data_IF_410780758616
#
_entry.id   IF_410780758616
#
_cell.length_a   1.000
_cell.length_b   1.000
_cell.length_c   1.000
_cell.angle_alpha   90.00
_cell.angle_beta   90.00
_cell.angle_gamma   90.00
#
_symmetry.space_group_name_H-M   'P 1'
#
loop_
_entity.id
_entity.type
_entity.pdbx_description
1 polymer ?
#
# COMPACT_ATOMS: atom_id res chain seq x y z
N UNK A 1 32.85 27.11 -3.27
CA UNK A 1 32.20 25.83 -3.13
C UNK A 1 31.54 26.02 -1.77
N UNK A 2 30.54 25.19 -0.85
CA UNK A 2 30.01 24.81 0.31
C UNK A 2 30.48 23.10 0.20
N UNK A 3 30.63 22.70 1.34
CA UNK A 3 30.88 21.55 1.51
C UNK A 3 29.50 21.17 2.13
N UNK A 4 29.05 19.57 1.59
CA UNK A 4 27.70 19.40 2.18
C UNK A 4 27.49 17.83 2.41
N UNK A 5 27.18 17.78 3.43
CA UNK A 5 27.13 16.50 3.86
C UNK A 5 25.78 15.34 4.87
N UNK A 6 25.58 14.20 4.46
CA UNK A 6 24.55 13.88 4.88
C UNK A 6 25.00 12.43 5.42
N UNK A 7 24.75 11.73 6.83
CA UNK A 7 24.94 10.82 7.30
C UNK A 7 23.89 9.91 8.03
N UNK A 8 24.34 8.79 7.89
CA UNK A 8 23.18 7.96 8.15
C UNK A 8 24.01 6.72 9.17
N UNK A 9 22.85 6.44 10.22
CA UNK A 9 23.21 5.75 11.21
C UNK A 9 23.12 4.02 10.65
N UNK A 10 22.80 3.51 9.48
CA UNK A 10 22.50 2.08 8.98
C UNK A 10 22.82 2.21 7.49
N UNK A 11 22.92 1.43 6.65
CA UNK A 11 22.96 1.16 4.98
C UNK A 11 21.88 0.44 4.81
N UNK A 12 21.32 -0.14 5.74
CA UNK A 12 19.90 -1.27 4.98
C UNK A 12 19.11 -1.03 4.40
N UNK A 13 18.83 0.35 4.64
CA UNK A 13 17.60 1.56 4.04
C UNK A 13 18.04 1.02 2.53
N UNK A 14 19.46 1.05 1.93
CA UNK A 14 19.77 1.30 0.35
C UNK A 14 20.31 -0.19 -0.40
N UNK A 15 19.71 -1.43 0.40
CA UNK A 15 19.71 -2.53 -0.21
C UNK A 15 18.74 -2.77 -0.99
N UNK A 16 18.58 -4.19 -1.91
CA UNK A 16 17.86 -4.20 -2.84
C UNK A 16 16.36 -4.32 -2.06
N UNK A 17 16.48 -5.09 -1.24
CA UNK A 17 15.04 -5.91 -0.56
C UNK A 17 14.08 -4.38 0.30
N UNK A 18 15.01 -3.33 0.61
CA UNK A 18 14.31 -2.24 1.57
C UNK A 18 14.46 -1.02 0.69
N UNK A 19 15.02 -0.97 -0.41
CA UNK A 19 15.47 0.30 -1.29
C UNK A 19 14.34 0.78 -1.48
N UNK A 20 12.78 -0.24 -2.43
CA UNK A 20 11.53 0.08 -2.74
C UNK A 20 10.38 -0.18 -1.38
N UNK A 21 11.04 -0.11 -0.35
CA UNK A 21 10.10 -0.26 0.69
C UNK A 21 10.30 1.31 1.28
N UNK A 22 9.03 1.63 2.09
CA UNK A 22 8.70 2.46 3.28
C UNK A 22 9.57 4.05 2.79
N UNK A 23 9.62 4.43 1.35
CA UNK A 23 10.27 5.72 0.97
C UNK A 23 12.28 5.58 1.21
N UNK A 24 12.81 4.48 1.46
CA UNK A 24 14.10 4.13 1.61
C UNK A 24 15.04 5.13 -0.06
N UNK A 25 14.54 4.45 -1.07
CA UNK A 25 14.77 4.58 -2.14
C UNK A 25 15.00 6.31 -2.40
N UNK A 26 13.47 6.85 -2.11
CA UNK A 26 13.29 8.40 -2.11
C UNK A 26 14.46 9.08 -1.51
N UNK A 27 14.55 8.79 0.20
CA UNK A 27 15.77 9.41 0.95
C UNK A 27 16.87 9.62 0.47
N UNK A 28 17.41 8.42 0.09
CA UNK A 28 19.07 7.81 -0.51
C UNK A 28 19.04 8.71 -2.05
N UNK A 29 17.82 8.58 -2.68
CA UNK A 29 18.13 9.51 -4.56
C UNK A 29 17.85 11.00 -3.92
N UNK A 30 17.18 11.54 -3.30
CA UNK A 30 17.31 13.06 -2.67
C UNK A 30 18.30 13.37 -2.42
N UNK A 31 18.63 12.31 -1.24
CA UNK A 31 20.47 13.16 -0.05
C UNK A 31 21.35 12.80 -1.52
N UNK A 32 21.54 11.94 -2.38
CA UNK A 32 22.66 11.81 -3.17
C UNK A 32 22.47 13.12 -4.28
N UNK A 33 21.32 13.41 -4.56
CA UNK A 33 20.58 14.81 -5.62
C UNK A 33 21.19 15.90 -4.75
N UNK A 34 20.48 16.37 -3.50
CA UNK A 34 20.96 17.39 -2.65
C UNK A 34 22.83 17.67 -2.89
N UNK A 35 23.63 16.53 -2.39
CA UNK A 35 24.91 16.43 -2.44
C UNK A 35 25.16 16.82 -3.71
N UNK A 36 24.66 17.02 -4.99
CA UNK A 36 25.37 17.10 -6.22
C UNK A 36 25.17 18.55 -6.54
N UNK A 37 24.60 19.72 -5.43
CA UNK A 37 24.58 20.80 -5.70
C UNK A 37 23.76 20.83 -6.69
N UNK A 38 22.86 20.42 -7.03
CA UNK A 38 21.31 21.30 -7.74
C UNK A 38 20.37 21.71 -7.40
N UNK A 39 21.30 23.07 -7.04
CA UNK A 39 19.58 24.21 -6.24
C UNK A 39 18.53 24.79 -7.30
N UNK A 40 18.25 24.31 -8.79
CA UNK A 40 17.45 24.40 -9.29
C UNK A 40 16.01 23.39 -9.74
N UNK A 41 16.28 22.34 -8.82
CA UNK A 41 14.86 21.52 -9.20
C UNK A 41 13.74 22.13 -8.67
N UNK A 42 12.70 22.34 -8.96
CA UNK A 42 11.45 22.76 -8.67
C UNK A 42 11.31 21.46 -7.72
N UNK A 43 10.34 21.81 -6.40
CA UNK A 43 9.49 20.50 -5.65
C UNK A 43 9.11 20.50 -6.59
N UNK A 44 8.58 19.31 -7.67
CA UNK A 44 7.87 18.41 -9.01
C UNK A 44 7.38 17.31 -7.33
N UNK A 45 5.88 16.89 -7.37
CA UNK A 45 5.50 16.27 -7.15
C UNK A 45 5.88 15.47 -8.02
N UNK A 46 6.29 13.79 -7.63
CA UNK A 46 6.64 12.88 -8.54
C UNK A 46 5.23 11.92 -9.01
N UNK A 47 5.32 11.57 -9.66
CA UNK A 47 3.93 10.51 -9.86
C UNK A 47 3.88 9.56 -9.03
N UNK A 48 2.49 9.24 -8.75
CA UNK A 48 2.45 8.47 -7.82
C UNK A 48 2.60 7.07 -8.12
N UNK A 49 3.70 6.72 -7.32
CA UNK A 49 4.68 5.18 -7.72
C UNK A 49 3.36 3.73 -7.27
N UNK A 50 2.96 3.28 -8.79
CA UNK A 50 1.90 2.40 -9.04
C UNK A 50 2.35 1.33 -7.49
N UNK A 51 1.23 1.48 -6.29
CA UNK A 51 1.02 0.71 -5.54
C UNK A 51 0.56 -0.37 -5.87
N UNK A 52 1.41 -1.66 -5.54
CA UNK A 52 0.89 -2.71 -5.81
C UNK A 52 -0.16 -3.30 -4.45
N UNK A 53 -1.31 -3.35 -5.06
CA UNK A 53 -2.51 -3.51 -4.11
C UNK A 53 -2.79 -5.01 -4.35
N UNK A 54 -1.85 -5.91 -4.37
CA UNK A 54 -2.11 -7.42 -4.68
C UNK A 54 -2.81 -8.11 -3.31
N UNK A 55 -3.52 -8.63 -2.64
CA UNK A 55 -4.13 -9.00 -1.97
C UNK A 55 -3.82 -10.53 -1.70
N UNK A 56 -2.35 -10.96 -0.88
CA UNK A 56 -1.86 -12.07 -0.80
C UNK A 56 -3.04 -13.01 0.22
N UNK A 57 -4.12 -13.83 -0.29
CA UNK A 57 -4.81 -14.87 0.10
C UNK A 57 -4.52 -15.80 0.11
N UNK A 58 -4.70 -16.77 0.79
CA UNK A 58 -4.55 -17.98 0.90
C UNK A 58 -5.80 -19.24 0.24
N UNK A 59 -5.54 -20.18 -0.30
CA UNK A 59 -6.58 -20.76 -0.64
C UNK A 59 -7.95 -20.83 0.05
N UNK A 60 -7.93 -21.17 1.48
CA UNK A 60 -8.65 -21.43 2.05
C UNK A 60 -9.41 -19.37 2.31
N UNK A 61 -8.85 -18.81 2.67
CA UNK A 61 -8.90 -17.24 2.85
C UNK A 61 -10.11 -16.86 1.50
N UNK A 62 -9.45 -17.06 0.26
CA UNK A 62 -10.41 -16.73 -0.81
C UNK A 62 -11.71 -17.25 -0.91
N UNK A 63 -11.95 -18.75 -0.58
CA UNK A 63 -12.89 -19.96 -0.54
C UNK A 63 -13.82 -19.07 0.71
N UNK A 64 -13.55 -18.90 1.57
CA UNK A 64 -14.09 -18.14 2.88
C UNK A 64 -15.05 -16.89 2.31
N UNK A 65 -13.78 -16.11 1.60
CA UNK A 65 -14.17 -14.49 1.47
C UNK A 65 -15.55 -15.02 0.08
N UNK A 66 -15.03 -15.61 -0.58
CA UNK A 66 -16.38 -16.19 -1.75
C UNK A 66 -17.45 -16.45 -1.44
N UNK A 67 -17.60 -17.53 -0.34
CA UNK A 67 -18.63 -17.96 -0.09
C UNK A 67 -19.91 -16.82 0.80
N UNK A 68 -18.75 -17.01 1.20
CA UNK A 68 -19.60 -15.59 3.09
C UNK A 68 -19.83 -14.34 1.90
N UNK A 69 -19.02 -13.52 1.53
CA UNK A 69 -19.77 -12.47 0.21
C UNK A 69 -21.23 -12.73 -0.65
N UNK A 70 -20.67 -14.07 -1.38
CA UNK A 70 -21.85 -14.28 -2.43
C UNK A 70 -23.12 -14.91 -2.44
N UNK A 71 -22.73 -15.82 -0.86
CA UNK A 71 -23.84 -16.64 -0.69
C UNK A 71 -24.37 -16.37 0.75
N UNK A 72 -23.42 -16.23 1.73
CA UNK A 72 -24.23 -15.92 3.63
C UNK A 72 -25.20 -14.80 3.06
N UNK A 73 -24.56 -13.87 2.77
CA UNK A 73 -25.05 -12.50 2.84
C UNK A 73 -26.29 -12.11 2.52
N UNK A 74 -26.44 -12.82 1.02
CA UNK A 74 -27.59 -12.45 0.14
C UNK A 74 -29.00 -13.57 0.91
N UNK A 75 -28.40 -14.58 1.48
CA UNK A 75 -28.82 -15.58 2.12
C UNK A 75 -30.11 -14.82 3.39
N UNK A 76 -29.19 -14.79 3.80
CA UNK A 76 -29.30 -13.68 5.56
C UNK A 76 -30.50 -12.43 5.18
N UNK A 77 -30.22 -11.82 3.72
CA UNK A 77 -31.56 -11.00 3.45
C UNK A 77 -32.54 -11.29 3.60
N UNK A 78 -32.52 -12.83 2.60
CA UNK A 78 -33.32 -13.41 2.08
C UNK A 78 -34.21 -14.35 3.34
N UNK A 79 -33.73 -14.63 4.10
CA UNK A 79 -34.11 -15.27 5.34
C UNK A 79 -34.88 -14.35 5.98
N UNK A 80 -34.31 -13.11 6.47
CA UNK A 80 -34.88 -12.20 7.05
C UNK A 80 -36.34 -11.34 6.69
N UNK A 81 -36.05 -11.28 5.08
CA UNK A 81 -37.48 -10.95 4.38
C UNK A 81 -38.61 -12.31 4.53
N UNK A 82 -38.29 -12.79 4.54
CA UNK A 82 -38.96 -14.35 4.71
C UNK A 82 -39.77 -14.37 5.80
N UNK A 83 -39.05 -13.92 7.56
CA UNK A 83 -39.44 -14.08 8.14
C UNK A 83 -40.46 -12.74 8.70
N UNK A 84 -39.77 -11.58 8.21
CA UNK A 84 -40.79 -10.35 8.10
C UNK A 84 -42.32 -10.58 7.54
N UNK A 85 -42.16 -11.30 6.17
CA UNK A 85 -43.64 -11.72 5.25
C UNK A 85 -44.28 -12.62 6.20
N UNK A 86 -43.90 -14.04 6.91
CA UNK A 86 -44.25 -14.52 7.88
C UNK A 86 -45.11 -13.77 9.34
N UNK A 87 -44.82 -13.05 9.58
CA UNK A 87 -44.95 -11.95 10.82
C UNK A 87 -46.03 -11.63 10.26
N UNK A 88 -46.16 -10.85 9.20
CA UNK A 88 -47.15 -9.49 8.89
C UNK A 88 -48.51 -10.49 8.17
N UNK A 89 -48.75 -12.26 7.73
CA UNK A 89 -49.20 -13.05 7.51
C UNK A 89 -50.36 -13.33 8.39
#
# INVERSE_FOLDING_TARGET
TESRLVVFGNSNFATDGLFDKQLNGDVFLNSVTWLNQQDKQPLSIRPKEPKNRRITLTTTQANLLTVSSLLVLPLIGFAAAVLIWWQRR
#
